data_IF_512929981736
#
_entry.id   IF_512929981736
#
_cell.length_a   1.000
_cell.length_b   1.000
_cell.length_c   1.000
_cell.angle_alpha   90.00
_cell.angle_beta   90.00
_cell.angle_gamma   90.00
#
_symmetry.space_group_name_H-M   'P 1'
#
loop_
_entity.id
_entity.type
_entity.pdbx_description
1 polymer ?
#
# COMPACT_ATOMS: atom_id res chain seq x y z
N UNK A 1 12.74 -19.90 23.30
CA UNK A 1 12.03 -19.41 22.10
C UNK A 1 11.90 -20.40 21.07
N UNK A 2 10.82 -20.63 21.22
CA UNK A 2 9.80 -21.86 20.23
C UNK A 2 10.76 -21.34 18.58
N UNK A 3 10.64 -22.79 18.23
CA UNK A 3 11.05 -23.39 16.61
C UNK A 3 9.75 -22.28 15.51
N UNK A 4 10.23 -20.98 14.78
CA UNK A 4 9.45 -20.18 14.06
C UNK A 4 9.57 -21.38 12.59
N UNK A 5 8.47 -21.88 12.27
CA UNK A 5 8.54 -23.02 11.28
C UNK A 5 7.56 -22.68 10.31
N UNK A 6 6.87 -21.57 10.23
CA UNK A 6 5.66 -21.45 9.35
C UNK A 6 5.52 -19.98 8.95
N UNK A 7 5.04 -19.46 7.93
CA UNK A 7 4.72 -18.19 7.54
C UNK A 7 3.85 -17.22 8.84
N UNK A 8 2.86 -18.67 9.14
CA UNK A 8 1.62 -17.66 10.08
C UNK A 8 2.35 -16.84 11.17
N UNK A 9 3.60 -17.71 11.96
CA UNK A 9 4.19 -17.39 12.88
C UNK A 9 5.40 -16.06 13.22
N UNK A 10 5.44 -15.29 11.81
CA UNK A 10 6.41 -14.62 11.06
C UNK A 10 4.99 -13.60 10.70
N UNK A 11 3.64 -13.76 10.95
CA UNK A 11 2.62 -12.96 10.12
C UNK A 11 3.10 -11.25 10.55
N UNK A 12 3.52 -11.09 11.80
CA UNK A 12 3.53 -9.46 12.11
C UNK A 12 4.81 -8.98 12.15
N UNK A 13 5.41 -9.81 11.13
CA UNK A 13 7.11 -9.20 10.52
C UNK A 13 6.91 -8.69 8.97
N UNK A 14 5.61 -9.04 8.37
CA UNK A 14 5.63 -8.98 6.87
C UNK A 14 5.56 -7.54 6.75
N UNK A 15 5.42 -6.43 7.44
CA UNK A 15 5.60 -4.36 7.31
C UNK A 15 7.29 -4.16 7.81
N UNK A 16 7.80 -5.32 8.46
CA UNK A 16 9.27 -4.91 8.60
C UNK A 16 10.01 -4.25 7.29
N UNK A 17 11.05 -3.45 7.36
CA UNK A 17 11.54 -2.76 6.29
C UNK A 17 12.76 -3.70 5.66
N UNK A 18 13.03 -4.74 6.34
CA UNK A 18 14.12 -5.99 6.47
C UNK A 18 13.58 -7.18 6.03
N UNK A 19 11.84 -7.34 6.21
CA UNK A 19 11.47 -8.63 5.82
C UNK A 19 11.43 -8.69 4.55
N UNK A 20 12.07 -8.19 3.42
CA UNK A 20 12.06 -8.65 2.15
C UNK A 20 11.81 -10.19 1.55
N UNK A 21 12.71 -11.17 2.32
CA UNK A 21 12.61 -12.24 1.88
C UNK A 21 11.71 -13.01 2.93
N UNK A 22 10.69 -12.82 3.69
CA UNK A 22 9.79 -13.51 4.39
C UNK A 22 7.99 -12.94 3.06
N UNK A 23 8.19 -11.60 2.45
CA UNK A 23 7.47 -11.40 1.74
C UNK A 23 7.29 -12.38 0.32
N UNK A 24 8.87 -12.84 -0.04
CA UNK A 24 9.42 -13.39 -1.10
C UNK A 24 8.92 -14.87 -0.80
N UNK A 25 8.93 -15.59 0.33
CA UNK A 25 8.83 -16.59 0.83
C UNK A 25 7.21 -16.99 1.30
N UNK A 26 6.95 -16.13 1.65
CA UNK A 26 5.32 -15.98 2.46
C UNK A 26 4.36 -14.91 2.20
N UNK A 27 4.42 -14.74 0.66
CA UNK A 27 3.46 -13.39 0.04
C UNK A 27 2.52 -13.53 0.53
N UNK A 28 1.61 -14.77 0.23
CA UNK A 28 0.42 -14.49 0.43
C UNK A 28 -0.21 -14.43 2.04
N UNK A 29 0.54 -14.79 3.20
CA UNK A 29 0.77 -14.28 4.74
C UNK A 29 0.72 -13.06 4.86
N UNK A 30 2.12 -12.41 4.18
CA UNK A 30 2.09 -11.30 4.10
C UNK A 30 1.22 -10.36 3.17
N UNK A 31 -0.07 -10.61 2.43
CA UNK A 31 -1.10 -10.10 1.64
C UNK A 31 -0.32 -9.47 0.60
N UNK A 32 0.42 -10.06 -0.37
CA UNK A 32 0.86 -9.84 -1.36
C UNK A 32 -0.05 -10.03 -2.63
N UNK A 33 -1.10 -11.13 -2.18
CA UNK A 33 -2.21 -11.03 -3.28
C UNK A 33 -3.63 -10.63 -2.65
N UNK A 34 -3.41 -9.79 -1.45
CA UNK A 34 -4.59 -9.11 -0.92
C UNK A 34 -4.91 -7.61 -1.19
N UNK A 35 -6.05 -7.45 -1.96
CA UNK A 35 -6.04 -6.23 -2.84
C UNK A 35 -6.11 -4.57 -1.25
N UNK A 36 -7.05 -5.28 -0.23
CA UNK A 36 -7.21 -4.21 0.49
C UNK A 36 -5.80 -4.60 2.26
N UNK A 37 -5.00 -5.46 1.78
CA UNK A 37 -3.71 -5.72 2.65
C UNK A 37 -3.35 -4.15 2.77
N UNK A 38 -2.39 -4.01 3.93
CA UNK A 38 -1.44 -2.45 3.58
C UNK A 38 -0.98 -2.84 2.49
N UNK A 39 -0.48 -1.56 1.87
CA UNK A 39 0.15 -1.51 0.91
C UNK A 39 1.60 -1.49 1.03
N UNK A 40 1.93 -0.84 1.85
CA UNK A 40 3.38 -1.02 2.34
C UNK A 40 3.80 -2.21 1.59
N UNK A 41 4.99 -1.61 1.21
CA UNK A 41 6.34 -3.21 0.78
C UNK A 41 5.05 -3.90 -0.05
N UNK A 42 3.97 -3.67 -0.53
CA UNK A 42 3.42 -4.81 -1.75
C UNK A 42 3.86 -5.11 -3.32
N UNK A 43 5.17 -4.34 -3.16
CA UNK A 43 5.92 -4.38 -4.11
C UNK A 43 6.84 -5.41 -5.00
N UNK A 44 7.04 -5.29 -6.45
CA UNK A 44 8.20 -6.70 -6.72
C UNK A 44 9.43 -6.09 -6.20
N UNK A 45 9.96 -4.84 -5.88
CA UNK A 45 10.88 -4.52 -4.91
C UNK A 45 11.44 -4.63 -3.79
N UNK A 46 10.43 -5.09 -3.12
CA UNK A 46 10.06 -5.52 -2.13
C UNK A 46 9.61 -6.72 -1.44
N UNK A 47 9.85 -7.32 -2.20
CA UNK A 47 9.85 -9.09 -2.24
C UNK A 47 8.54 -9.65 -2.50
N UNK A 48 7.65 -8.92 -3.27
CA UNK A 48 6.20 -9.53 -3.41
C UNK A 48 6.53 -10.47 -4.89
N UNK A 49 6.51 -11.68 -4.88
CA UNK A 49 6.59 -12.54 -6.36
C UNK A 49 5.52 -11.76 -7.36
N UNK A 50 6.03 -11.81 -8.39
CA UNK A 50 5.33 -11.50 -9.98
C UNK A 50 3.77 -12.14 -10.05
N UNK A 51 4.05 -13.86 -9.64
CA UNK A 51 2.68 -13.85 -9.03
C UNK A 51 1.94 -14.05 -8.42
N UNK A 52 1.98 -13.62 -7.27
CA UNK A 52 0.90 -12.61 -6.30
C UNK A 52 0.48 -11.61 -7.09
N UNK A 53 1.39 -10.61 -7.24
CA UNK A 53 1.07 -9.62 -8.01
C UNK A 53 0.10 -9.55 -9.42
N UNK A 54 0.49 -10.34 -10.12
CA UNK A 54 -0.35 -10.49 -10.93
C UNK A 54 -1.90 -10.99 -10.42
N UNK A 55 -2.13 -11.83 -9.67
CA UNK A 55 -3.18 -12.50 -8.55
C UNK A 55 -4.06 -10.89 -8.38
N UNK A 56 -3.12 -10.23 -7.97
CA UNK A 56 -3.86 -9.00 -7.37
C UNK A 56 -5.60 -8.40 -8.21
N UNK A 57 -5.19 -8.54 -9.53
CA UNK A 57 -6.32 -7.86 -10.35
C UNK A 57 -7.58 -8.87 -10.45
N UNK A 58 -7.07 -10.07 -10.51
CA UNK A 58 -8.36 -10.80 -10.26
C UNK A 58 -9.20 -10.63 -9.44
N UNK A 59 -8.55 -10.59 -8.37
CA UNK A 59 -9.33 -10.32 -6.99
C UNK A 59 -10.29 -8.76 -6.92
N UNK A 60 -9.57 -8.19 -7.45
CA UNK A 60 -10.07 -7.01 -7.36
C UNK A 60 -11.26 -6.26 -8.54
N UNK A 61 -11.30 -7.28 -9.32
CA UNK A 61 -12.69 -7.10 -10.81
C UNK A 61 -14.08 -6.89 -10.00
N UNK A 62 -14.44 -7.73 -8.95
CA UNK A 62 -15.18 -8.18 -8.32
C UNK A 62 -15.62 -7.26 -6.95
N UNK A 63 -14.74 -6.62 -7.01
CA UNK A 63 -14.82 -6.01 -5.63
C UNK A 63 -16.06 -4.47 -5.73
N UNK A 64 -16.48 -4.36 -4.59
CA UNK A 64 -17.35 -2.64 -4.98
C UNK A 64 -16.28 -1.27 -5.52
N UNK A 65 -17.02 -0.71 -6.09
CA UNK A 65 -16.19 0.81 -6.09
C UNK A 65 -16.84 1.49 -4.72
N UNK A 66 -16.13 1.01 -3.67
CA UNK A 66 -16.04 1.94 -2.62
C UNK A 66 -14.76 2.33 -2.31
N UNK A 67 -14.74 2.87 -1.20
CA UNK A 67 -13.48 3.69 -0.89
C UNK A 67 -13.45 3.23 0.59
N UNK A 68 -12.47 2.74 0.63
CA UNK A 68 -12.19 2.29 2.49
C UNK A 68 -12.73 3.54 3.78
N UNK A 69 -12.80 3.42 4.49
CA UNK A 69 -13.20 4.19 5.79
C UNK A 69 -11.84 4.80 6.46
N UNK A 70 -11.83 6.01 6.27
CA UNK A 70 -10.78 6.73 7.38
C UNK A 70 -10.19 5.47 8.75
N UNK A 71 -11.16 5.26 8.83
CA UNK A 71 -10.85 4.32 9.71
C UNK A 71 -10.10 2.66 9.99
N UNK A 72 -10.05 2.05 8.45
CA UNK A 72 -9.94 0.77 8.01
C UNK A 72 -8.71 0.51 8.50
N UNK A 73 -7.90 -0.37 9.05
CA UNK A 73 -7.04 -1.00 9.88
C UNK A 73 -5.61 -0.78 8.57
N UNK A 74 -5.71 -1.54 7.76
CA UNK A 74 -4.37 -1.08 6.59
C UNK A 74 -4.09 -0.08 5.80
N UNK A 75 -5.34 1.24 6.02
CA UNK A 75 -5.05 2.45 5.83
C UNK A 75 -4.09 3.37 6.87
N UNK A 76 -4.97 3.49 8.16
CA UNK A 76 -3.84 3.70 9.32
C UNK A 76 -2.50 3.63 9.24
N UNK A 77 -2.34 2.25 8.92
CA UNK A 77 -1.45 1.18 9.39
C UNK A 77 -0.10 1.72 8.48
N UNK A 78 -0.37 1.83 6.99
CA UNK A 78 0.00 2.31 6.24
C UNK A 78 0.57 4.17 6.13
N UNK A 79 -0.06 4.35 6.57
CA UNK A 79 0.29 6.47 6.97
C UNK A 79 0.82 6.21 8.15
N UNK A 80 0.95 5.77 9.32
CA UNK A 80 1.56 5.53 10.13
C UNK A 80 2.95 5.11 10.26
N UNK A 81 3.44 3.98 9.11
CA UNK A 81 4.57 3.72 8.09
C UNK A 81 5.39 4.41 7.39
N UNK A 82 4.70 4.99 7.09
CA UNK A 82 4.78 6.14 5.45
C UNK A 82 5.98 6.78 5.63
N UNK A 83 6.22 7.91 6.44
CA UNK A 83 7.20 8.96 6.74
C UNK A 83 8.75 8.00 7.05
N UNK A 84 8.46 6.96 7.74
CA UNK A 84 9.51 5.94 8.15
C UNK A 84 10.34 5.10 6.64
N UNK A 85 9.51 4.95 6.50
CA UNK A 85 9.47 3.81 5.00
C UNK A 85 10.10 4.66 3.93
N UNK A 86 9.56 6.06 3.59
CA UNK A 86 10.37 7.30 2.92
C UNK A 86 11.47 7.17 3.39
N UNK A 87 11.46 7.51 4.43
CA UNK A 87 12.78 8.07 4.82
C UNK A 87 14.33 7.06 4.73
N UNK A 88 13.37 6.00 5.24
CA UNK A 88 14.96 4.87 5.11
C UNK A 88 14.67 4.58 3.57
N UNK A 89 13.76 4.33 2.48
CA UNK A 89 14.44 3.84 1.03
C UNK A 89 14.78 5.28 0.25
N UNK A 90 14.55 6.19 0.57
CA UNK A 90 14.82 7.78 0.07
C UNK A 90 15.80 8.76 0.11
N UNK A 91 16.28 8.49 1.86
CA UNK A 91 16.99 9.61 1.96
C UNK A 91 16.71 10.77 2.48
N UNK A 92 15.49 11.30 3.16
CA UNK A 92 14.27 12.07 3.44
C UNK A 92 15.34 12.93 4.41
N UNK A 93 15.21 14.17 4.39
CA UNK A 93 15.72 15.51 5.28
C UNK A 93 14.61 15.07 6.72
N UNK A 94 15.56 15.54 8.02
CA UNK A 94 14.77 16.28 8.71
C UNK A 94 12.95 16.82 8.57
N UNK A 95 13.23 18.04 8.11
CA UNK A 95 11.88 18.79 7.31
C UNK A 95 11.39 17.85 6.49
N UNK A 96 11.70 17.08 5.47
CA UNK A 96 10.43 16.00 4.91
C UNK A 96 10.11 15.17 5.56
N UNK A 97 10.79 14.77 6.51
CA UNK A 97 9.62 13.75 6.94
C UNK A 97 8.81 14.21 8.12
N UNK A 98 9.32 15.44 8.37
CA UNK A 98 8.07 16.01 9.57
C UNK A 98 6.70 16.64 8.36
N UNK A 99 7.30 17.21 7.12
CA UNK A 99 6.19 17.65 5.97
C UNK A 99 5.54 15.82 5.49
N UNK A 100 6.17 14.71 5.86
CA UNK A 100 5.65 13.58 5.53
C UNK A 100 4.47 13.33 6.25
N UNK A 101 4.86 13.21 7.45
CA UNK A 101 4.06 13.03 8.97
C UNK A 101 2.73 14.35 8.94
N UNK A 102 2.96 15.32 8.22
CA UNK A 102 1.53 16.25 8.07
C UNK A 102 0.63 15.66 7.05
N UNK A 103 1.19 15.09 6.15
CA UNK A 103 0.43 14.86 5.02
C UNK A 103 -0.32 13.27 5.29
N UNK A 104 0.54 12.27 6.05
CA UNK A 104 0.27 11.25 6.60
C UNK A 104 -1.04 11.30 7.57
N UNK A 105 -1.14 12.59 8.71
CA UNK A 105 -1.92 12.82 9.86
C UNK A 105 -3.34 13.30 8.58
N UNK A 106 -2.95 14.12 8.02
CA UNK A 106 -4.72 14.31 6.96
C UNK A 106 -5.13 13.59 6.30
N UNK A 107 -4.42 12.43 5.59
CA UNK A 107 -5.08 11.33 5.23
C UNK A 107 -5.44 10.48 5.73
N UNK A 108 -5.18 10.00 6.97
CA UNK A 108 -5.53 9.18 8.27
C UNK A 108 -6.98 10.18 8.30
N UNK A 109 -7.17 11.67 8.48
CA UNK A 109 -8.54 12.31 9.02
C UNK A 109 -9.18 12.45 8.06
N UNK A 110 -8.93 12.42 6.69
CA UNK A 110 -9.53 12.66 5.74
C UNK A 110 -10.17 11.49 4.86
N UNK A 111 -9.03 10.42 4.92
CA UNK A 111 -9.35 9.19 4.47
C UNK A 111 -8.99 9.51 2.71
N UNK A 112 -9.68 8.31 1.84
CA UNK A 112 -9.33 8.40 0.18
C UNK A 112 -10.12 9.74 -0.09
N UNK A 113 -10.56 10.71 -0.08
CA UNK A 113 -11.23 11.94 0.01
C UNK A 113 -9.60 12.71 -0.55
N UNK A 114 -8.66 12.67 0.48
CA UNK A 114 -7.65 13.62 0.59
C UNK A 114 -6.74 13.23 -0.57
N UNK A 115 -7.39 12.08 -1.37
CA UNK A 115 -6.56 12.07 -2.19
C UNK A 115 -6.95 12.59 -3.63
N UNK A 116 -7.80 13.21 -4.11
CA UNK A 116 -8.12 14.37 -4.83
C UNK A 116 -7.42 15.56 -4.60
N UNK A 117 -7.13 15.90 -3.19
CA UNK A 117 -6.79 17.20 -3.27
C UNK A 117 -4.84 16.97 -3.13
N UNK A 118 -4.05 16.13 -2.86
CA UNK A 118 -2.90 15.61 -3.12
C UNK A 118 -2.81 14.23 -3.71
N UNK A 119 -2.96 14.58 -4.76
CA UNK A 119 -2.26 13.31 -5.81
C UNK A 119 -1.15 12.79 -6.03
N UNK A 120 -0.41 13.54 -5.90
CA UNK A 120 1.19 13.07 -5.80
C UNK A 120 1.86 12.96 -4.63
N UNK A 121 3.06 12.11 -4.27
CA UNK A 121 3.72 11.95 -3.34
C UNK A 121 5.15 13.11 -3.21
N UNK A 122 5.30 13.51 -2.39
CA UNK A 122 5.76 15.07 -2.24
C UNK A 122 7.62 15.11 -2.80
N UNK A 123 8.29 13.54 -2.40
CA UNK A 123 9.79 13.82 -2.56
C UNK A 123 9.31 12.62 -3.74
N UNK A 124 8.89 11.67 -4.57
CA UNK A 124 9.05 11.25 -5.84
C UNK A 124 8.28 11.55 -7.34
N UNK A 125 6.82 12.44 -6.83
CA UNK A 125 6.17 13.15 -7.39
C UNK A 125 5.63 11.71 -7.92
N UNK A 126 5.50 10.76 -7.61
CA UNK A 126 4.86 9.19 -8.27
C UNK A 126 3.36 9.96 -7.65
N UNK A 127 2.09 9.21 -8.81
CA UNK A 127 0.56 9.72 -8.10
C UNK A 127 0.88 8.23 -7.07
N UNK A 128 -0.65 8.72 -5.67
CA UNK A 128 -0.44 7.78 -4.88
C UNK A 128 -1.34 7.14 -5.25
N UNK A 129 -2.34 7.27 -6.33
CA UNK A 129 -3.76 6.25 -6.51
C UNK A 129 -2.43 5.12 -7.56
N UNK A 130 -1.51 5.48 -8.39
CA UNK A 130 -0.23 4.71 -9.29
C UNK A 130 0.03 4.02 -8.21
N UNK A 131 1.00 3.83 -7.29
CA UNK A 131 1.56 3.56 -6.42
C UNK A 131 3.19 3.84 -6.41
N UNK A 132 3.99 3.50 -5.62
CA UNK A 132 5.29 3.39 -5.83
C UNK A 132 5.80 2.14 -6.28
N UNK A 133 6.73 1.85 -7.63
CA UNK A 133 7.37 0.70 -7.47
C UNK A 133 7.96 0.12 -6.57
N UNK A 134 9.05 1.23 -6.04
CA UNK A 134 9.70 0.42 -5.34
C UNK A 134 9.13 0.19 -4.00
N UNK A 135 8.02 1.41 -3.28
CA UNK A 135 7.67 0.84 -2.03
C UNK A 135 6.36 0.10 -1.14
N UNK A 136 5.21 0.99 -2.54
CA UNK A 136 3.79 0.47 -2.10
C UNK A 136 3.28 0.37 -3.65
N UNK A 137 1.77 -0.55 -2.63
CA UNK A 137 0.97 -0.97 -4.09
C UNK A 137 0.21 0.43 -4.56
N UNK A 138 -0.87 0.27 -5.75
CA UNK A 138 -1.20 1.25 -5.86
C UNK A 138 -2.31 1.36 -4.69
N UNK A 139 -2.55 2.86 -4.49
CA UNK A 139 -3.80 2.95 -3.24
C UNK A 139 -5.50 2.82 -4.13
N UNK A 140 -5.50 3.07 -5.31
CA UNK A 140 -6.32 2.36 -6.21
C UNK A 140 -6.91 1.29 -5.81
N UNK A 141 -6.21 0.02 -5.18
CA UNK A 141 -6.83 -0.67 -4.49
C UNK A 141 -7.58 -0.60 -2.79
N UNK A 142 -7.35 0.15 -2.41
CA UNK A 142 -8.25 0.89 -1.56
C UNK A 142 -9.06 1.90 -1.50
N UNK A 143 -8.50 2.66 -2.26
CA UNK A 143 -9.66 4.03 -2.83
C UNK A 143 -10.04 4.18 -3.93
N UNK A 144 -11.10 2.60 -4.72
CA UNK A 144 -11.33 2.99 -6.25
C UNK A 144 -12.22 3.89 -6.40
N UNK A 145 -12.73 4.43 -5.62
CA UNK A 145 -14.23 5.54 -6.10
C UNK A 145 -13.43 6.82 -6.13
N UNK A 146 -12.23 6.72 -5.22
CA UNK A 146 -11.21 8.15 -6.13
C UNK A 146 -10.64 7.91 -6.80
N UNK A 147 -9.80 6.87 -7.07
CA UNK A 147 -8.63 6.93 -7.92
C UNK A 147 -9.09 6.50 -8.89
N UNK A 148 -9.97 5.47 -9.31
CA UNK A 148 -10.78 5.29 -10.78
C UNK A 148 -11.52 6.21 -11.47
N UNK A 149 -10.73 7.27 -11.94
CA UNK A 149 -11.24 8.23 -13.09
C UNK A 149 -10.69 7.58 -14.62
N UNK A 150 -10.50 6.68 -14.48
CA UNK A 150 -9.93 5.91 -16.07
C UNK A 150 -9.42 4.66 -16.20
N UNK A 151 -9.19 3.49 -17.00
CA UNK A 151 -8.85 2.41 -17.29
C UNK A 151 -7.58 1.99 -16.63
N UNK A 152 -7.56 1.49 -15.07
CA UNK A 152 -6.57 1.31 -14.74
C UNK A 152 -6.99 -0.46 -14.46
N UNK A 153 -6.31 -1.44 -14.48
CA UNK A 153 -6.10 -2.74 -14.20
C UNK A 153 -6.02 -2.84 -12.53
N UNK A 154 -6.22 -1.89 -12.09
CA UNK A 154 -6.12 -1.93 -10.51
C UNK A 154 -7.29 -1.34 -9.93
N UNK A 155 -8.15 -1.01 -11.18
CA UNK A 155 -9.48 -0.69 -10.37
C UNK A 155 -11.09 -1.51 -11.06
N UNK A 156 -11.94 -1.87 -9.86
CA UNK A 156 -12.83 -3.15 -9.87
C UNK A 156 -13.70 -2.57 -11.47
N UNK A 157 -14.23 -3.46 -12.01
CA UNK A 157 -15.46 -3.43 -13.18
C UNK A 157 -16.34 -2.26 -12.72
N UNK A 158 -16.45 -2.59 -11.20
CA UNK A 158 -18.15 -1.86 -11.00
C UNK A 158 -17.84 0.34 -10.83
N UNK A 159 -16.29 0.16 -11.53
CA UNK A 159 -16.16 1.96 -11.27
C UNK A 159 -16.08 2.30 -12.69
N UNK A 160 -16.60 1.70 -13.83
CA UNK A 160 -17.14 2.44 -14.98
C UNK A 160 -15.75 2.29 -15.80
N UNK A 161 -15.10 1.37 -15.85
CA UNK A 161 -13.78 1.22 -16.41
C UNK A 161 -13.62 1.06 -18.20
#
# INVERSE_FOLDING_TARGET
MPPISTCEDMASHCTDVDAQLLRMVCGVTCGCVEPQANPLYKVRAQGCLKTCLNEQPIWVVDEPCEDVSADFEAWQSFWDMYPSAMAALFGATPEQIFNLGEVAQSMKEAGCNYLAEVTHEVLTDVRYCDGHPLLFSPLSLLCPRTCCTGSSIFCPSSCGA
#
